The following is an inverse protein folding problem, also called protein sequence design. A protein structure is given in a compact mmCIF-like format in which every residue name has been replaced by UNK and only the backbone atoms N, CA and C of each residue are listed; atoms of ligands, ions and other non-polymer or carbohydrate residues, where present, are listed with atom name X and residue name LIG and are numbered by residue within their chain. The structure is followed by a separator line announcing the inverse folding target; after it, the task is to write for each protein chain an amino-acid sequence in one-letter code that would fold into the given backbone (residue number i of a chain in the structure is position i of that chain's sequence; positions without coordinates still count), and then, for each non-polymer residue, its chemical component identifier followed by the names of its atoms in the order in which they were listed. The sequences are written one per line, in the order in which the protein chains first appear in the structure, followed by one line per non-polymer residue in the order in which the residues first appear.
data_IF_347502553014
#
_entry.id   IF_347502553014
#
_cell.length_a   1.000
_cell.length_b   1.000
_cell.length_c   1.000
_cell.angle_alpha   90.00
_cell.angle_beta   90.00
_cell.angle_gamma   90.00
#
_symmetry.space_group_name_H-M   'P 1'
#
loop_
_entity.id
_entity.type
_entity.pdbx_description
1 polymer ?
#
# COMPACT_ATOMS: atom_id res chain seq x y z
N UNK A 1 -1.61 14.88 -1.70
CA UNK A 1 -0.38 15.55 -1.79
C UNK A 1 -0.15 16.95 -0.39
N UNK A 2 -1.45 18.01 -1.08
CA UNK A 2 -2.02 19.53 -0.37
C UNK A 2 -2.14 18.87 1.61
N UNK A 3 -2.81 17.92 1.15
CA UNK A 3 -3.18 17.32 2.43
C UNK A 3 -2.21 16.71 3.81
N UNK A 4 -1.23 15.83 2.96
CA UNK A 4 -0.04 15.76 3.30
C UNK A 4 0.91 16.73 3.90
N UNK A 5 1.41 17.64 2.80
CA UNK A 5 1.83 18.68 3.58
C UNK A 5 1.44 19.40 4.84
N UNK A 6 0.07 19.77 4.22
CA UNK A 6 -0.59 20.42 5.80
C UNK A 6 -0.55 19.86 7.03
N UNK A 7 -0.44 18.30 7.23
CA UNK A 7 -0.18 17.58 8.29
C UNK A 7 1.29 17.50 8.69
N UNK A 8 2.02 17.75 7.60
CA UNK A 8 3.63 17.33 8.21
C UNK A 8 4.19 18.49 8.55
N UNK A 9 2.96 19.72 7.97
CA UNK A 9 3.69 21.18 8.50
C UNK A 9 2.49 21.57 9.43
N UNK A 10 1.99 20.93 9.98
CA UNK A 10 0.57 21.20 11.37
C UNK A 10 0.30 22.84 10.61
N UNK A 11 0.09 22.84 9.30
CA UNK A 11 -1.11 23.79 8.93
C UNK A 11 -2.37 23.34 7.88
N UNK A 12 -3.05 24.58 7.03
CA UNK A 12 -4.34 24.05 6.55
C UNK A 12 -3.66 23.89 5.14
N UNK A 13 -4.61 23.19 4.74
CA UNK A 13 -4.37 23.37 3.33
C UNK A 13 -4.31 23.94 2.33
N UNK A 14 -5.18 25.21 2.53
CA UNK A 14 -5.20 26.74 1.80
C UNK A 14 -3.51 27.30 1.67
N UNK A 15 -3.09 27.36 3.03
CA UNK A 15 -1.98 27.90 3.34
C UNK A 15 -0.23 27.26 2.69
N UNK A 16 -0.55 25.82 2.94
CA UNK A 16 0.03 24.96 1.63
C UNK A 16 -0.33 25.33 0.36
N UNK A 17 -1.28 25.25 -0.14
CA UNK A 17 -1.66 25.97 -1.43
C UNK A 17 -1.01 27.42 -1.85
N UNK A 18 -1.00 28.27 -0.77
CA UNK A 18 -1.19 29.82 -1.40
C UNK A 18 0.79 29.23 -1.65
N UNK A 19 1.40 28.53 -0.46
CA UNK A 19 3.15 28.68 -0.32
C UNK A 19 3.38 28.01 -1.52
N UNK A 20 2.58 27.14 -1.74
CA UNK A 20 3.22 25.71 -3.22
C UNK A 20 2.82 25.98 -4.60
N UNK A 21 1.84 27.42 -4.65
CA UNK A 21 1.07 27.85 -5.59
C UNK A 21 2.29 28.37 -6.86
N UNK A 22 2.80 27.56 -7.82
CA UNK A 22 3.16 28.23 -9.13
C UNK A 22 2.99 28.02 -10.65
N UNK A 23 3.06 29.47 -11.52
CA UNK A 23 2.99 29.26 -12.58
C UNK A 23 4.13 28.92 -13.27
N UNK A 24 3.58 27.34 -14.11
CA UNK A 24 4.56 27.19 -15.33
C UNK A 24 3.78 27.37 -16.78
N UNK A 25 4.73 27.88 -17.47
CA UNK A 25 5.21 28.03 -19.26
C UNK A 25 4.91 26.53 -19.55
N UNK A 26 3.79 26.19 -20.27
CA UNK A 26 3.66 24.76 -20.96
C UNK A 26 3.58 24.97 -22.26
N UNK A 27 4.06 23.98 -23.47
CA UNK A 27 3.93 24.40 -24.68
C UNK A 27 2.53 24.69 -25.43
N UNK A 28 1.11 24.59 -24.69
CA UNK A 28 0.10 24.84 -24.48
C UNK A 28 -0.28 26.07 -23.60
N UNK A 29 0.11 26.96 -23.26
CA UNK A 29 0.34 28.19 -22.55
C UNK A 29 0.55 28.05 -20.88
N UNK A 30 0.53 29.09 -20.24
CA UNK A 30 0.84 29.18 -18.83
C UNK A 30 -0.18 28.63 -18.25
N UNK A 31 0.20 27.46 -16.40
CA UNK A 31 -0.64 26.55 -16.24
C UNK A 31 -0.07 26.91 -14.72
N UNK A 32 -1.45 26.97 -13.88
CA UNK A 32 -1.24 26.66 -12.06
C UNK A 32 -0.56 25.21 -11.77
N UNK A 33 0.30 25.34 -10.98
CA UNK A 33 1.07 23.92 -10.42
C UNK A 33 0.96 23.93 -8.83
N UNK A 34 1.54 23.07 -8.31
CA UNK A 34 1.92 23.01 -7.15
C UNK A 34 3.60 22.65 -6.97
N UNK A 35 4.42 23.75 -6.80
CA UNK A 35 5.79 23.01 -6.84
C UNK A 35 6.59 23.38 -5.93
N UNK A 36 7.13 22.21 -4.90
CA UNK A 36 8.51 22.27 -4.00
C UNK A 36 9.35 22.50 -4.61
N UNK A 37 10.78 23.30 -4.35
CA UNK A 37 11.95 23.70 -4.31
C UNK A 37 12.80 23.79 -3.23
N UNK A 38 13.71 22.68 -3.18
CA UNK A 38 14.97 22.93 -2.52
C UNK A 38 16.08 23.21 -3.25
N UNK A 39 16.90 24.32 -2.88
CA UNK A 39 18.47 25.04 -3.77
C UNK A 39 19.41 24.51 -2.87
N UNK A 40 20.48 24.04 -3.71
CA UNK A 40 21.64 23.22 -3.84
C UNK A 40 22.82 24.49 -3.74
N UNK A 41 23.87 24.48 -3.09
CA UNK A 41 24.58 25.23 -3.27
C UNK A 41 25.76 25.23 -4.12
N UNK A 42 25.46 24.25 -5.21
CA UNK A 42 26.65 23.77 -6.18
C UNK A 42 25.79 22.81 -7.18
N UNK A 43 24.29 22.99 -7.02
CA UNK A 43 23.71 22.06 -8.26
C UNK A 43 22.18 22.53 -8.09
N UNK A 44 22.09 21.84 -9.45
CA UNK A 44 20.29 22.07 -9.82
C UNK A 44 19.34 21.88 -8.22
N UNK A 45 18.49 22.94 -8.20
CA UNK A 45 17.55 22.71 -6.81
C UNK A 45 16.84 21.54 -7.20
N UNK A 46 16.41 20.90 -6.07
CA UNK A 46 15.79 19.68 -5.93
C UNK A 46 14.08 20.25 -6.52
N UNK A 47 13.47 19.99 -7.60
CA UNK A 47 11.96 20.80 -8.32
C UNK A 47 11.23 19.71 -7.54
N UNK A 48 10.04 19.41 -6.92
CA UNK A 48 8.85 18.84 -7.26
C UNK A 48 7.70 18.92 -7.22
N UNK A 49 7.12 18.74 -8.50
CA UNK A 49 6.25 19.26 -9.49
C UNK A 49 4.66 18.42 -9.33
N UNK A 50 3.59 19.29 -8.68
CA UNK A 50 2.35 18.62 -8.91
C UNK A 50 1.24 19.13 -9.57
N UNK A 51 0.77 18.38 -10.53
CA UNK A 51 0.03 19.57 -11.77
C UNK A 51 0.40 19.73 -12.76
N UNK A 52 0.05 20.67 -13.51
CA UNK A 52 0.97 21.27 -14.23
C UNK A 52 0.79 20.40 -16.02
N UNK A 53 0.78 19.52 -15.87
CA UNK A 53 0.77 18.54 -16.89
C UNK A 53 -0.70 18.75 -17.87
N UNK A 54 -0.39 18.85 -19.44
CA UNK A 54 -1.55 18.99 -20.28
C UNK A 54 -2.48 18.07 -20.27
N UNK A 55 -3.07 18.22 -19.40
CA UNK A 55 -4.52 16.54 -19.70
C UNK A 55 -5.04 17.14 -20.94
N UNK A 56 -4.52 17.24 -22.38
CA UNK A 56 -4.96 17.67 -23.63
C UNK A 56 -5.57 16.19 -24.41
N UNK A 57 -6.71 16.04 -24.67
CA UNK A 57 -6.50 14.66 -25.80
C UNK A 57 -6.24 15.31 -26.87
N UNK A 58 -5.67 13.93 -26.96
CA UNK A 58 -4.62 13.92 -28.47
C UNK A 58 -5.57 12.63 -29.34
N UNK A 59 -6.08 13.55 -30.56
CA UNK A 59 -7.44 12.45 -31.13
C UNK A 59 -6.49 11.21 -32.34
N UNK A 60 -5.39 12.21 -32.65
CA UNK A 60 -4.36 11.00 -33.72
C UNK A 60 -3.09 10.48 -32.82
N UNK A 61 -3.15 9.83 -31.80
CA UNK A 61 -2.15 9.43 -31.09
C UNK A 61 -2.04 7.88 -31.06
N UNK A 62 -1.18 7.66 -31.58
CA UNK A 62 -0.55 6.36 -31.89
C UNK A 62 -0.36 5.59 -30.64
N UNK A 63 -1.57 4.78 -30.48
CA UNK A 63 -1.57 3.94 -29.44
C UNK A 63 -0.48 2.71 -29.50
N UNK A 64 0.46 2.98 -28.74
CA UNK A 64 1.65 1.43 -28.71
C UNK A 64 0.78 0.65 -27.58
N UNK A 65 0.10 -0.51 -28.06
CA UNK A 65 0.10 -1.11 -27.47
C UNK A 65 1.31 -2.28 -26.73
N UNK A 66 1.18 -1.95 -25.29
CA UNK A 66 2.17 -2.96 -24.80
C UNK A 66 2.19 -3.86 -24.32
N UNK A 67 2.39 -4.95 -25.21
CA UNK A 67 2.27 -6.44 -24.19
C UNK A 67 2.38 -6.37 -22.99
N UNK A 68 1.77 -6.43 -22.14
CA UNK A 68 2.16 -6.27 -20.42
C UNK A 68 2.91 -7.24 -20.30
N UNK A 69 4.34 -6.67 -19.51
CA UNK A 69 4.97 -7.55 -19.20
C UNK A 69 4.50 -8.75 -18.22
N UNK A 70 3.98 -10.08 -17.98
CA UNK A 70 3.55 -10.31 -17.29
C UNK A 70 4.96 -11.09 -16.04
N UNK A 71 5.09 -10.74 -15.29
CA UNK A 71 5.95 -10.90 -14.40
C UNK A 71 6.05 -12.63 -14.19
N UNK A 72 6.53 -13.35 -14.57
CA UNK A 72 6.59 -14.51 -14.11
C UNK A 72 6.80 -14.44 -12.38
N UNK A 73 5.67 -14.90 -11.77
CA UNK A 73 5.63 -15.06 -10.29
C UNK A 73 5.87 -16.81 -9.87
N UNK A 74 7.38 -17.13 -10.11
CA UNK A 74 7.40 -18.94 -9.96
C UNK A 74 7.06 -18.94 -8.56
N UNK A 75 7.35 -18.25 -7.43
CA UNK A 75 6.90 -18.73 -5.90
C UNK A 75 5.65 -17.49 -5.59
N UNK A 76 4.58 -18.39 -5.59
CA UNK A 76 3.42 -18.05 -4.74
C UNK A 76 3.56 -18.36 -3.78
N UNK A 77 3.78 -18.07 -2.71
CA UNK A 77 4.17 -18.35 -1.51
C UNK A 77 3.29 -18.87 -1.04
N UNK A 78 1.84 -18.59 -1.38
CA UNK A 78 0.92 -19.10 -0.55
C UNK A 78 0.94 -20.72 -0.84
N UNK A 79 1.53 -20.93 -1.95
CA UNK A 79 1.13 -22.42 -2.71
C UNK A 79 2.35 -23.03 -2.40
N UNK A 80 3.41 -22.34 -1.76
CA UNK A 80 4.74 -22.84 -1.15
C UNK A 80 4.81 -23.23 0.18
N UNK A 81 3.99 -22.36 0.72
CA UNK A 81 3.14 -22.70 2.26
C UNK A 81 2.87 -23.64 2.60
N UNK A 82 1.42 -23.45 1.58
CA UNK A 82 0.54 -24.77 2.03
C UNK A 82 1.22 -25.54 1.36
N UNK A 83 1.88 -26.57 0.24
CA UNK A 83 2.66 -27.71 0.26
C UNK A 83 3.39 -27.74 1.43
N UNK A 84 4.30 -26.84 2.09
CA UNK A 84 5.01 -27.67 3.03
C UNK A 84 3.88 -28.16 4.30
N UNK A 85 3.00 -28.73 4.16
CA UNK A 85 1.88 -29.25 5.06
C UNK A 85 2.53 -28.68 6.83
N UNK A 86 2.37 -27.52 6.86
CA UNK A 86 2.35 -27.18 8.48
C UNK A 86 1.46 -25.79 8.58
N UNK A 87 0.32 -26.15 9.77
CA UNK A 87 -0.09 -25.04 10.39
C UNK A 87 0.93 -23.74 10.86
N UNK A 88 0.76 -22.68 10.44
CA UNK A 88 1.43 -21.46 9.91
C UNK A 88 1.06 -21.00 11.97
N UNK A 89 -0.34 -20.87 12.74
CA UNK A 89 -0.41 -20.76 13.70
C UNK A 89 0.20 -21.65 14.74
N UNK A 90 -0.61 -22.83 14.61
CA UNK A 90 0.03 -23.97 15.75
C UNK A 90 1.34 -24.89 15.39
N UNK A 91 1.61 -24.64 14.11
CA UNK A 91 2.84 -25.69 14.06
C UNK A 91 2.72 -26.55 13.66
N UNK A 92 1.45 -27.42 13.90
CA UNK A 92 0.79 -28.81 13.78
C UNK A 92 1.71 -29.51 12.03
N UNK A 93 1.78 -30.66 11.87
CA UNK A 93 1.88 -31.40 10.02
C UNK A 93 0.74 -32.27 10.36
N UNK A 94 0.00 -32.16 11.38
CA UNK A 94 -0.81 -33.79 11.84
C UNK A 94 -2.07 -33.15 11.08
N UNK A 95 -2.67 -33.38 10.10
CA UNK A 95 -4.33 -33.55 10.02
C UNK A 95 -4.60 -31.97 9.01
N UNK A 96 -3.84 -31.50 8.37
CA UNK A 96 -4.34 -30.10 8.00
C UNK A 96 -5.39 -30.04 6.83
N UNK A 97 -6.53 -28.64 7.06
CA UNK A 97 -7.12 -28.75 5.98
C UNK A 97 -6.78 -27.37 5.87
N UNK A 98 -7.06 -27.29 4.15
CA UNK A 98 -7.00 -26.02 3.81
C UNK A 98 -8.40 -25.22 2.98
N UNK A 99 -8.60 -23.88 3.97
CA UNK A 99 -10.34 -23.54 3.05
C UNK A 99 -9.63 -22.76 2.23
N UNK A 100 -9.79 -22.42 0.81
CA UNK A 100 -9.94 -21.23 0.15
C UNK A 100 -11.34 -21.07 0.30
N UNK A 101 -11.11 -19.31 1.44
CA UNK A 101 -12.55 -18.56 0.57
C UNK A 101 -12.57 -17.70 -0.72
N UNK A 102 -13.11 -17.97 -1.82
CA UNK A 102 -13.34 -16.92 -3.45
C UNK A 102 -13.96 -15.77 -2.78
N UNK A 103 -14.97 -15.79 -1.57
CA UNK A 103 -15.80 -14.11 -1.46
C UNK A 103 -16.07 -14.44 0.05
N UNK A 104 -16.28 -13.54 0.52
CA UNK A 104 -16.68 -13.97 1.81
C UNK A 104 -18.27 -14.06 2.49
N UNK A 105 -18.98 -14.26 1.14
CA UNK A 105 -20.37 -14.33 1.45
C UNK A 105 -20.06 -15.84 1.53
N UNK A 106 -19.05 -16.50 1.01
CA UNK A 106 -19.03 -18.33 0.83
C UNK A 106 -18.19 -18.53 2.45
N UNK A 107 -18.71 -18.13 3.60
CA UNK A 107 -17.99 -18.75 4.70
C UNK A 107 -19.89 -19.57 4.94
N UNK A 108 -18.86 -21.02 5.04
CA UNK A 108 -20.18 -21.73 6.29
C UNK A 108 -20.18 -21.13 6.81
N UNK A 109 -21.58 -21.23 7.57
CA UNK A 109 -21.96 -20.73 8.65
C UNK A 109 -22.16 -21.44 9.56
N UNK A 110 -22.00 -22.73 9.66
CA UNK A 110 -22.63 -24.48 10.97
C UNK A 110 -20.89 -24.81 10.91
N UNK A 111 -20.47 -24.32 11.97
CA UNK A 111 -19.61 -25.80 12.37
C UNK A 111 -20.52 -25.86 13.53
N UNK A 112 -21.08 -27.02 13.57
CA UNK A 112 -21.65 -27.58 15.18
C UNK A 112 -20.85 -27.32 15.95
N UNK A 113 -19.89 -27.50 16.02
CA UNK A 113 -18.46 -27.85 16.95
C UNK A 113 -17.38 -26.71 16.69
N UNK A 114 -16.71 -26.34 17.86
CA UNK A 114 -16.10 -25.07 17.37
C UNK A 114 -14.55 -25.71 16.84
N UNK A 115 -14.14 -25.22 15.51
CA UNK A 115 -12.90 -26.50 14.75
C UNK A 115 -11.50 -26.32 16.09
N UNK A 116 -10.89 -27.83 15.62
CA UNK A 116 -10.28 -27.73 16.98
C UNK A 116 -8.47 -26.34 17.28
N UNK A 117 -8.97 -25.88 16.32
CA UNK A 117 -8.23 -24.19 16.33
C UNK A 117 -8.15 -23.27 16.94
N UNK A 118 -9.92 -23.73 17.17
CA UNK A 118 -10.28 -22.27 18.13
C UNK A 118 -10.28 -22.78 19.47
N UNK A 119 -9.46 -23.96 19.68
CA UNK A 119 -8.29 -24.55 21.68
C UNK A 119 -7.28 -23.76 21.22
N UNK A 120 -6.94 -23.50 20.33
CA UNK A 120 -5.44 -22.90 19.93
C UNK A 120 -5.01 -21.28 20.48
N UNK A 121 -6.04 -20.78 20.62
CA UNK A 121 -6.40 -19.77 21.32
C UNK A 121 -6.27 -19.35 22.96
N UNK A 122 -6.06 -20.49 23.73
CA UNK A 122 -6.00 -20.44 25.16
C UNK A 122 -4.63 -20.24 25.16
N UNK A 123 -4.05 -19.41 26.17
CA UNK A 123 -2.76 -19.27 27.26
C UNK A 123 -1.54 -17.97 26.68
N UNK A 124 -2.31 -16.45 26.27
CA UNK A 124 -1.23 -15.43 27.16
C UNK A 124 -1.53 -15.62 28.61
N UNK A 125 -0.71 -16.60 28.75
CA UNK A 125 -0.20 -16.45 30.67
C UNK A 125 0.36 -15.14 30.61
N UNK A 126 0.17 -13.90 30.92
CA UNK A 126 1.58 -12.70 31.88
C UNK A 126 1.74 -13.49 32.99
N UNK A 127 3.15 -14.01 32.87
CA UNK A 127 3.91 -14.43 34.14
C UNK A 127 4.19 -12.81 35.12
N UNK A 128 3.40 -12.35 36.04
CA UNK A 128 3.94 -11.49 36.61
C UNK A 128 5.02 -11.85 37.34
N UNK A 129 6.12 -11.09 36.93
CA UNK A 129 7.87 -10.64 37.17
C UNK A 129 7.91 -10.36 38.85
N UNK A 130 8.12 -11.43 39.79
CA UNK A 130 8.40 -10.96 40.80
C UNK A 130 10.04 -10.37 41.18
N UNK A 131 9.70 -9.35 41.98
CA UNK A 131 10.91 -8.53 42.22
C UNK A 131 12.07 -9.60 43.31
N UNK A 132 12.85 -9.55 42.78
CA UNK A 132 14.11 -9.77 43.23
C UNK A 132 14.69 -8.50 44.85
N UNK A 133 14.68 -8.86 45.64
CA UNK A 133 14.91 -7.93 47.10
C UNK A 133 16.92 -7.77 46.32
#
# INVERSE_FOLDING_TARGET
MLHTLARKHRSSVSKMAAKHKAKIATPHGPRTCFEARITRDSRNPLVARFGGIALKRQKTAIIVDRQPHRPLYPHKQLVSRLLKGRCEICASTDTIEVHHVRQLADRTTAVEAPPAWDACHGHIHATPSTPTQ
#
